data_IF_208227424160
#
_entry.id   IF_208227424160
#
_cell.length_a   1.000
_cell.length_b   1.000
_cell.length_c   1.000
_cell.angle_alpha   90.00
_cell.angle_beta   90.00
_cell.angle_gamma   90.00
#
_symmetry.space_group_name_H-M   'P 1'
#
loop_
_entity.id
_entity.type
_entity.pdbx_description
1 polymer ?
#
# COMPACT_ATOMS: atom_id res chain seq x y z
N UNK A 1 28.79 10.12 -20.26
CA UNK A 1 27.80 11.09 -19.26
C UNK A 1 28.56 11.52 -18.02
N UNK A 2 27.91 13.06 -17.79
CA UNK A 2 28.23 13.54 -16.87
C UNK A 2 27.32 13.19 -15.35
N UNK A 3 28.28 13.09 -14.16
CA UNK A 3 27.67 12.46 -13.23
C UNK A 3 25.84 13.12 -12.92
N UNK A 4 25.74 13.98 -13.39
CA UNK A 4 24.51 15.06 -12.86
C UNK A 4 23.91 13.99 -14.17
N UNK A 5 23.90 13.50 -15.33
CA UNK A 5 22.89 12.87 -16.39
C UNK A 5 22.77 11.10 -15.87
N UNK A 6 23.81 10.52 -15.28
CA UNK A 6 23.73 9.48 -14.58
C UNK A 6 23.06 9.00 -13.31
N UNK A 7 22.59 10.40 -12.33
CA UNK A 7 22.18 10.02 -11.28
C UNK A 7 20.75 10.92 -11.70
N UNK A 8 20.18 12.06 -12.78
CA UNK A 8 18.64 11.73 -13.43
C UNK A 8 18.40 10.38 -13.84
N UNK A 9 19.19 9.70 -14.75
CA UNK A 9 18.78 8.39 -15.45
C UNK A 9 18.03 7.31 -14.33
N UNK A 10 19.00 7.23 -13.16
CA UNK A 10 18.81 5.95 -11.71
C UNK A 10 17.64 7.22 -11.17
N UNK A 11 17.44 8.21 -10.89
CA UNK A 11 15.96 8.60 -10.48
C UNK A 11 14.71 8.72 -10.97
N UNK A 12 15.19 8.65 -12.63
CA UNK A 12 13.91 8.52 -13.06
C UNK A 12 13.52 6.61 -13.60
N UNK A 13 14.92 6.04 -14.07
CA UNK A 13 14.82 4.70 -14.05
C UNK A 13 13.48 3.96 -12.36
N UNK A 14 14.31 4.53 -11.73
CA UNK A 14 13.61 4.19 -10.17
C UNK A 14 11.83 4.51 -10.37
N UNK A 15 11.40 5.98 -10.66
CA UNK A 15 10.40 6.55 -10.89
C UNK A 15 9.87 5.67 -11.69
N UNK A 16 9.95 5.35 -12.67
CA UNK A 16 8.98 4.54 -13.79
C UNK A 16 8.97 3.06 -13.26
N UNK A 17 10.03 2.41 -12.48
CA UNK A 17 9.43 1.13 -11.72
C UNK A 17 8.21 1.08 -11.04
N UNK A 18 8.58 2.12 -9.79
CA UNK A 18 8.52 2.27 -8.75
C UNK A 18 6.83 2.70 -8.91
N UNK A 19 6.69 3.25 -10.15
CA UNK A 19 5.11 3.82 -10.78
C UNK A 19 4.11 2.04 -11.24
N UNK A 20 5.14 1.61 -12.38
CA UNK A 20 4.61 0.56 -12.62
C UNK A 20 4.53 -0.66 -11.43
N UNK A 21 4.48 -1.17 -10.38
CA UNK A 21 4.60 -1.39 -9.25
C UNK A 21 3.36 -1.48 -8.39
N UNK A 22 3.45 0.39 -8.25
CA UNK A 22 2.42 0.98 -7.85
C UNK A 22 0.93 0.65 -8.38
N UNK A 23 1.10 1.22 -9.64
CA UNK A 23 0.07 0.69 -10.77
C UNK A 23 -0.31 -0.88 -10.61
N UNK A 24 0.43 -1.89 -10.57
CA UNK A 24 -0.20 -3.07 -10.33
C UNK A 24 -0.95 -2.91 -9.12
N UNK A 25 -0.25 -2.69 -7.88
CA UNK A 25 -1.12 -2.76 -6.64
C UNK A 25 -2.14 -1.99 -6.74
N UNK A 26 -2.62 -1.06 -7.30
CA UNK A 26 -3.59 -0.31 -7.40
C UNK A 26 -4.75 -0.77 -8.38
N UNK A 27 -4.28 -1.83 -9.04
CA UNK A 27 -4.97 -2.33 -9.88
C UNK A 27 -5.17 -3.83 -9.32
N UNK A 28 -4.78 -4.40 -8.95
CA UNK A 28 -5.18 -5.47 -7.97
C UNK A 28 -6.14 -5.42 -6.78
N UNK A 29 -6.06 -4.24 -5.93
CA UNK A 29 -6.77 -3.63 -5.01
C UNK A 29 -8.53 -3.22 -5.19
N UNK A 30 -8.21 -2.76 -6.49
CA UNK A 30 -9.86 -2.63 -6.93
C UNK A 30 -9.46 -2.78 -8.69
N UNK A 31 -9.84 -3.46 -9.51
CA UNK A 31 -9.71 -3.67 -10.44
C UNK A 31 -11.30 -3.21 -11.51
N UNK A 32 -12.33 -3.06 -10.78
CA UNK A 32 -13.50 -2.85 -11.72
C UNK A 32 -13.66 -1.46 -11.39
N UNK A 33 -13.09 -0.42 -10.53
CA UNK A 33 -13.35 1.02 -10.48
C UNK A 33 -13.03 1.68 -11.64
N UNK A 34 -13.83 2.63 -11.73
CA UNK A 34 -13.53 3.64 -12.53
C UNK A 34 -12.23 4.65 -12.43
N UNK A 35 -12.30 4.85 -11.24
CA UNK A 35 -11.51 5.88 -10.73
C UNK A 35 -9.59 5.23 -10.69
N UNK A 36 -9.66 3.86 -10.66
CA UNK A 36 -8.55 2.96 -10.52
C UNK A 36 -8.12 3.21 -11.90
N UNK A 37 -8.98 2.91 -13.16
CA UNK A 37 -8.48 2.46 -14.25
C UNK A 37 -8.00 4.44 -14.92
N UNK A 38 -8.34 5.29 -14.23
CA UNK A 38 -8.27 7.16 -14.71
C UNK A 38 -6.88 7.26 -13.84
N UNK A 39 -6.39 6.49 -12.89
CA UNK A 39 -5.57 6.33 -12.19
C UNK A 39 -4.03 6.12 -12.84
N UNK A 40 -4.62 5.01 -13.01
CA UNK A 40 -3.67 4.03 -13.95
C UNK A 40 -3.25 4.30 -15.12
N UNK A 41 -4.02 5.17 -16.01
CA UNK A 41 -3.75 5.74 -16.92
C UNK A 41 -2.78 7.06 -16.82
N UNK A 42 -3.09 7.88 -15.82
CA UNK A 42 -2.05 8.87 -15.57
C UNK A 42 -0.69 8.58 -14.37
N UNK A 43 -1.07 7.44 -14.01
CA UNK A 43 0.50 7.15 -13.65
C UNK A 43 0.91 6.42 -14.67
N UNK A 44 0.35 6.10 -15.64
CA UNK A 44 1.58 5.47 -16.93
C UNK A 44 1.84 6.41 -18.06
N UNK A 45 1.09 7.32 -17.88
CA UNK A 45 1.98 8.91 -18.56
C UNK A 45 3.67 9.20 -17.99
N UNK A 46 2.92 9.21 -16.66
CA UNK A 46 4.26 9.53 -15.71
C UNK A 46 5.50 8.47 -16.05
N UNK A 47 5.15 7.05 -15.77
CA UNK A 47 6.05 6.39 -15.97
C UNK A 47 7.17 6.63 -17.33
N UNK A 48 5.82 6.76 -18.86
CA UNK A 48 6.44 6.35 -20.15
C UNK A 48 7.57 7.37 -19.77
N UNK A 49 7.16 9.22 -19.03
CA UNK A 49 7.88 10.14 -19.44
C UNK A 49 9.39 9.47 -18.32
N UNK A 50 9.21 9.12 -17.47
CA UNK A 50 10.43 8.91 -16.78
C UNK A 50 11.33 7.39 -17.66
N UNK A 51 10.64 6.17 -17.47
CA UNK A 51 11.22 5.70 -19.05
C UNK A 51 12.14 5.88 -19.90
N UNK A 52 11.14 6.92 -20.72
CA UNK A 52 11.68 7.41 -22.12
C UNK A 52 13.33 8.17 -21.41
N UNK A 53 13.42 9.10 -20.77
CA UNK A 53 14.02 10.20 -20.07
C UNK A 53 15.75 9.47 -19.49
N UNK A 54 15.28 8.21 -18.90
CA UNK A 54 15.76 7.65 -18.18
C UNK A 54 17.06 6.30 -19.53
N UNK A 55 15.98 6.23 -20.40
CA UNK A 55 17.10 5.62 -21.25
C UNK A 55 17.73 6.45 -22.45
N UNK A 56 16.92 7.87 -22.38
CA UNK A 56 17.47 8.64 -23.31
C UNK A 56 18.37 9.13 -23.12
N UNK A 57 18.99 8.95 -22.08
CA UNK A 57 20.15 9.11 -21.39
C UNK A 57 21.17 8.13 -21.57
N UNK A 58 21.10 7.20 -21.15
CA UNK A 58 21.68 5.70 -21.51
C UNK A 58 22.50 5.78 -22.97
N UNK A 59 21.38 5.71 -23.72
CA UNK A 59 21.82 5.25 -25.30
C UNK A 59 22.19 6.69 -25.67
N UNK A 60 22.30 7.77 -25.40
CA UNK A 60 22.24 9.57 -26.01
C UNK A 60 21.26 9.64 -27.40
N UNK A 61 20.58 9.17 -27.33
CA UNK A 61 19.11 9.03 -28.17
C UNK A 61 18.15 10.26 -28.09
N UNK A 62 18.64 11.38 -29.00
CA UNK A 62 17.70 12.34 -29.46
C UNK A 62 16.32 12.28 -29.73
N UNK A 63 16.22 11.22 -30.38
CA UNK A 63 14.87 10.73 -30.49
C UNK A 63 13.71 10.34 -29.08
N UNK A 64 14.80 9.35 -28.55
CA UNK A 64 13.70 9.63 -27.43
C UNK A 64 13.77 10.87 -26.40
N UNK A 65 15.02 11.57 -26.43
CA UNK A 65 14.54 12.61 -25.98
C UNK A 65 13.64 13.85 -26.18
N UNK A 66 13.11 14.02 -27.60
CA UNK A 66 11.84 14.57 -28.09
C UNK A 66 10.72 13.95 -27.88
N UNK A 67 10.81 12.64 -27.84
CA UNK A 67 9.49 11.39 -27.65
C UNK A 67 9.01 12.11 -25.91
N UNK A 68 9.72 11.78 -25.44
CA UNK A 68 9.92 12.44 -23.83
C UNK A 68 8.90 13.44 -23.75
N UNK A 69 8.72 14.15 -24.68
CA UNK A 69 7.95 15.56 -24.06
C UNK A 69 6.63 15.22 -24.37
N UNK A 70 5.98 14.43 -25.20
CA UNK A 70 4.80 14.07 -25.49
C UNK A 70 4.08 13.93 -24.05
N UNK A 71 4.81 12.65 -23.12
CA UNK A 71 4.12 12.08 -21.91
C UNK A 71 4.33 13.22 -21.42
N UNK A 72 4.97 14.13 -21.00
CA UNK A 72 4.96 15.59 -20.49
C UNK A 72 3.87 17.03 -20.97
N UNK A 73 3.62 16.50 -21.82
CA UNK A 73 2.74 17.43 -21.92
C UNK A 73 1.30 16.54 -22.23
N UNK A 74 1.58 15.43 -22.21
CA UNK A 74 0.05 15.10 -21.07
C UNK A 74 -0.55 14.66 -19.64
N UNK A 75 0.81 15.11 -19.03
CA UNK A 75 0.86 14.83 -17.38
C UNK A 75 -0.78 16.16 -16.98
N UNK A 76 -1.18 16.99 -17.50
CA UNK A 76 -2.24 18.11 -17.52
C UNK A 76 -3.18 17.26 -17.55
N UNK A 77 -3.08 16.56 -18.33
CA UNK A 77 -5.02 15.69 -18.88
C UNK A 77 -4.87 14.43 -18.35
N UNK A 78 -3.78 13.44 -17.73
CA UNK A 78 -3.76 12.38 -16.98
C UNK A 78 -4.55 13.27 -15.34
N UNK A 79 -3.80 14.53 -14.82
CA UNK A 79 -4.13 15.48 -13.44
C UNK A 79 -5.55 15.34 -13.84
N UNK A 80 -6.31 16.17 -14.61
CA UNK A 80 -7.48 16.49 -15.28
C UNK A 80 -8.45 15.55 -14.91
N UNK A 81 -8.19 14.09 -15.77
CA UNK A 81 -8.97 13.00 -15.56
C UNK A 81 -8.97 12.32 -14.36
N UNK A 82 -7.92 12.31 -13.50
CA UNK A 82 -7.90 11.81 -12.21
C UNK A 82 -8.97 12.82 -11.37
N UNK A 83 -8.62 14.15 -11.49
CA UNK A 83 -9.62 14.70 -10.61
C UNK A 83 -11.16 14.58 -10.76
N UNK A 84 -11.50 14.19 -12.21
CA UNK A 84 -12.80 13.95 -12.74
C UNK A 84 -13.59 12.94 -11.97
N UNK A 85 -12.40 11.75 -12.04
CA UNK A 85 -12.87 10.84 -11.12
C UNK A 85 -13.05 10.70 -9.34
N UNK A 86 -12.37 12.01 -9.13
CA UNK A 86 -12.56 11.71 -7.62
C UNK A 86 -13.48 12.48 -6.80
N UNK A 87 -14.35 13.69 -7.98
CA UNK A 87 -15.21 15.04 -7.86
C UNK A 87 -16.21 13.55 -8.50
N UNK A 88 -16.99 12.76 -8.94
CA UNK A 88 -17.65 12.79 -9.84
C UNK A 88 -18.35 13.02 -10.75
N UNK A 89 -17.51 14.61 -10.97
CA UNK A 89 -18.16 15.45 -11.67
C UNK A 89 -17.39 15.94 -13.15
N UNK A 90 -17.71 16.26 -14.26
CA UNK A 90 -17.29 16.99 -15.09
C UNK A 90 -16.50 18.03 -15.10
N UNK A 91 -15.40 18.05 -15.39
CA UNK A 91 -14.81 19.54 -15.25
C UNK A 91 -15.10 20.40 -16.50
N UNK A 92 -14.64 21.71 -16.00
CA UNK A 92 -15.73 22.83 -16.94
C UNK A 92 -14.98 22.61 -18.42
N UNK A 93 -15.98 22.58 -19.56
CA UNK A 93 -15.27 22.41 -20.90
C UNK A 93 -14.59 22.79 -21.83
N UNK A 94 -14.16 24.41 -21.38
CA UNK A 94 -12.94 24.89 -21.17
C UNK A 94 -11.48 24.49 -20.71
N UNK A 95 -11.38 24.12 -19.49
CA UNK A 95 -10.30 23.50 -18.61
C UNK A 95 -10.30 22.07 -19.68
N UNK A 96 -11.04 21.10 -20.32
CA UNK A 96 -10.67 20.18 -21.18
C UNK A 96 -10.25 20.42 -22.18
N UNK A 97 -10.70 21.43 -23.13
CA UNK A 97 -10.30 21.58 -24.68
C UNK A 97 -9.20 22.16 -24.22
N UNK A 98 -8.83 23.20 -23.03
CA UNK A 98 -7.69 23.81 -22.70
C UNK A 98 -6.23 22.48 -22.62
N UNK A 99 -6.38 21.78 -21.63
CA UNK A 99 -5.71 20.58 -21.46
C UNK A 99 -5.55 19.67 -22.65
N UNK A 100 -6.35 19.30 -23.28
CA UNK A 100 -6.13 18.79 -24.60
C UNK A 100 -5.66 18.98 -25.60
N UNK A 101 -5.94 19.94 -25.79
CA UNK A 101 -5.37 21.24 -27.24
C UNK A 101 -3.95 21.55 -26.59
N UNK A 102 -3.91 22.17 -25.54
CA UNK A 102 -2.59 22.25 -25.36
C UNK A 102 -1.51 21.63 -24.92
N UNK A 103 -2.07 19.65 -24.56
CA UNK A 103 -1.29 18.53 -24.42
C UNK A 103 -0.62 17.87 -26.19
N UNK A 104 -2.10 18.75 -26.91
CA UNK A 104 -1.31 18.21 -28.58
C UNK A 104 -0.48 19.16 -29.03
N UNK A 105 -0.77 20.42 -28.90
CA UNK A 105 0.03 21.59 -29.13
C UNK A 105 1.82 21.17 -29.18
N UNK A 106 2.03 21.47 -27.36
CA UNK A 106 3.29 21.00 -26.82
C UNK A 106 3.53 20.05 -27.54
N UNK A 107 2.93 19.32 -27.17
CA UNK A 107 3.64 17.73 -27.36
C UNK A 107 4.00 17.29 -29.28
N UNK A 108 2.91 18.14 -29.69
CA UNK A 108 3.55 17.98 -31.24
C UNK A 108 4.93 19.04 -31.66
N UNK A 109 4.59 20.26 -30.85
CA UNK A 109 5.56 21.27 -30.82
C UNK A 109 6.88 20.64 -30.69
N UNK A 110 7.41 19.69 -29.46
CA UNK A 110 8.16 19.68 -28.67
C UNK A 110 8.83 18.43 -29.39
N UNK A 111 7.98 17.28 -30.34
CA UNK A 111 8.14 16.58 -31.60
C UNK A 111 8.59 17.09 -32.80
N UNK A 112 7.86 18.27 -33.04
CA UNK A 112 8.45 18.71 -34.58
C UNK A 112 9.72 19.58 -34.21
N UNK A 113 10.68 20.14 -33.03
CA UNK A 113 11.49 20.62 -33.10
C UNK A 113 11.34 22.15 -32.40
N UNK A 114 10.31 22.57 -31.96
CA UNK A 114 10.01 23.58 -31.43
C UNK A 114 11.25 23.92 -29.95
N UNK A 115 11.73 22.79 -29.54
CA UNK A 115 12.98 22.87 -28.61
C UNK A 115 13.81 23.47 -29.51
N UNK A 116 14.22 23.59 -30.84
CA UNK A 116 15.64 25.18 -30.91
C UNK A 116 15.11 26.25 -30.32
N UNK A 117 13.96 26.34 -29.38
CA UNK A 117 13.82 28.09 -29.22
C UNK A 117 12.96 27.05 -27.12
N UNK A 118 14.47 26.58 -26.95
CA UNK A 118 14.43 25.93 -25.64
C UNK A 118 14.10 26.88 -24.73
N UNK A 119 14.08 28.00 -24.09
CA UNK A 119 13.71 28.30 -22.92
C UNK A 119 12.23 28.82 -22.98
N UNK A 120 11.71 29.49 -24.16
CA UNK A 120 10.66 29.70 -24.06
C UNK A 120 9.45 28.29 -24.39
N UNK A 121 9.80 27.92 -24.77
CA UNK A 121 9.10 26.33 -25.15
C UNK A 121 9.01 26.04 -23.54
N UNK A 122 10.29 25.51 -22.76
CA UNK A 122 9.80 25.17 -21.95
C UNK A 122 9.59 26.17 -20.90
N UNK A 123 9.00 27.55 -20.27
CA UNK A 123 8.38 28.35 -19.65
C UNK A 123 7.23 27.95 -20.03
N UNK A 124 6.39 27.72 -21.65
CA UNK A 124 5.29 27.36 -21.63
C UNK A 124 4.93 26.03 -21.25
N UNK A 125 5.76 25.18 -21.70
CA UNK A 125 5.02 24.23 -20.88
C UNK A 125 5.14 23.67 -19.12
N UNK A 126 6.23 24.31 -18.37
CA UNK A 126 6.26 24.73 -17.13
C UNK A 126 4.56 25.81 -16.88
N UNK A 127 4.55 26.41 -17.38
CA UNK A 127 3.56 27.30 -17.05
C UNK A 127 1.72 26.49 -17.47
N UNK A 128 2.10 25.95 -18.42
CA UNK A 128 1.12 24.91 -18.54
C UNK A 128 0.55 23.60 -17.90
N UNK A 129 2.09 22.93 -17.34
CA UNK A 129 1.79 22.03 -16.06
C UNK A 129 1.51 22.73 -14.81
N UNK A 130 1.99 23.98 -14.38
CA UNK A 130 1.88 24.57 -12.94
C UNK A 130 0.40 25.24 -12.87
N UNK A 131 -0.39 25.77 -14.08
CA UNK A 131 -2.10 26.26 -14.16
C UNK A 131 -2.70 24.82 -14.17
N UNK A 132 -2.19 23.88 -14.79
CA UNK A 132 -3.24 22.74 -14.67
C UNK A 132 -3.59 22.41 -13.25
N UNK A 133 -1.98 22.27 -12.64
CA UNK A 133 -2.28 21.75 -11.16
C UNK A 133 -3.24 22.72 -10.38
N UNK A 134 -2.62 24.03 -10.40
CA UNK A 134 -3.38 24.40 -10.09
C UNK A 134 -4.82 25.22 -10.09
N UNK A 135 -5.32 24.52 -11.52
CA UNK A 135 -6.56 24.09 -11.86
C UNK A 135 -7.49 22.71 -11.13
N UNK A 136 -6.87 22.10 -10.96
CA UNK A 136 -6.91 20.82 -10.22
C UNK A 136 -7.28 20.87 -8.69
N UNK A 137 -6.44 21.66 -8.20
CA UNK A 137 -6.36 21.62 -6.96
C UNK A 137 -7.33 22.99 -6.77
N UNK A 138 -8.06 23.71 -7.31
CA UNK A 138 -8.76 24.68 -7.17
C UNK A 138 -9.93 23.90 -7.60
N UNK A 139 -10.40 23.19 -8.31
CA UNK A 139 -11.56 22.30 -8.27
C UNK A 139 -11.88 21.04 -6.85
N UNK A 140 -10.66 20.55 -6.75
CA UNK A 140 -10.30 19.84 -5.02
C UNK A 140 -10.58 20.67 -3.76
N UNK A 141 -10.48 21.96 -3.82
CA UNK A 141 -11.02 22.79 -3.25
C UNK A 141 -12.19 23.39 -3.13
N UNK A 142 -12.64 23.91 -4.04
CA UNK A 142 -14.10 24.35 -4.37
C UNK A 142 -14.63 23.03 -4.61
N UNK A 143 -14.81 22.28 -4.09
CA UNK A 143 -16.12 20.99 -4.85
C UNK A 143 -17.05 21.89 -3.15
N UNK A 144 -18.28 20.68 -3.65
CA UNK A 144 -19.45 20.86 -2.50
C UNK A 144 -19.00 19.91 -1.59
N UNK A 145 -18.49 19.95 -0.38
CA UNK A 145 -18.84 18.54 0.57
C UNK A 145 -19.77 17.85 0.92
N UNK A 146 -20.78 19.03 1.10
CA UNK A 146 -22.19 18.07 1.09
C UNK A 146 -22.60 17.01 0.39
N UNK A 147 -22.13 16.77 -0.98
CA UNK A 147 -22.38 15.82 -1.50
C UNK A 147 -21.51 14.57 -1.55
N UNK A 148 -20.96 14.57 -0.78
CA UNK A 148 -19.82 13.70 -0.20
C UNK A 148 -19.74 12.73 1.13
N UNK A 149 -19.49 11.95 1.29
CA UNK A 149 -19.15 11.43 2.76
C UNK A 149 -17.95 11.99 3.62
N UNK A 150 -18.36 12.01 4.69
CA UNK A 150 -17.04 12.59 5.65
C UNK A 150 -15.60 11.82 5.22
N UNK A 151 -15.38 10.74 5.16
CA UNK A 151 -14.36 10.08 4.73
C UNK A 151 -13.96 10.37 3.49
N UNK A 152 -14.75 10.60 2.57
CA UNK A 152 -14.45 10.93 1.34
C UNK A 152 -13.62 12.18 1.19
N UNK A 153 -14.36 13.25 1.84
CA UNK A 153 -14.00 14.63 1.72
C UNK A 153 -12.64 14.63 2.78
N UNK A 154 -12.46 13.82 3.29
CA UNK A 154 -11.00 13.86 4.29
C UNK A 154 -9.87 13.33 3.28
N UNK A 155 -10.09 12.43 2.87
CA UNK A 155 -9.65 11.30 1.56
C UNK A 155 -9.16 12.29 0.47
N UNK A 156 -10.44 13.44 -0.01
CA UNK A 156 -9.42 14.50 -1.20
C UNK A 156 -9.16 15.40 -0.89
N UNK A 157 -9.29 15.71 0.47
CA UNK A 157 -8.38 16.98 0.99
C UNK A 157 -7.27 16.85 1.18
N UNK A 158 -6.98 15.52 1.60
CA UNK A 158 -5.39 15.42 1.32
C UNK A 158 -4.84 14.88 0.13
N UNK A 159 -5.44 14.29 -1.05
CA UNK A 159 -5.13 14.54 -2.09
C UNK A 159 -4.81 15.33 -2.53
N UNK A 160 -5.73 16.89 -2.27
CA UNK A 160 -5.31 18.54 -2.55
C UNK A 160 -3.83 18.65 -2.36
N UNK A 161 -3.84 18.38 -1.01
CA UNK A 161 -2.73 18.83 -0.34
C UNK A 161 -1.37 18.36 -0.96
N UNK A 162 -1.00 17.09 -1.29
CA UNK A 162 -0.43 15.92 -2.38
C UNK A 162 -0.08 16.74 -3.52
N UNK A 163 -0.69 17.15 -3.81
CA UNK A 163 -0.93 17.53 -5.22
C UNK A 163 -0.31 19.01 -5.32
N UNK A 164 -0.24 19.63 -4.01
CA UNK A 164 0.65 21.20 -4.18
C UNK A 164 1.77 20.70 -3.42
N UNK A 165 1.89 19.77 -2.40
CA UNK A 165 3.40 19.34 -2.37
C UNK A 165 3.93 18.67 -3.24
N UNK A 166 3.73 18.43 -4.55
CA UNK A 166 4.37 18.19 -6.17
C UNK A 166 4.72 19.29 -6.70
N UNK A 167 4.15 20.14 -6.58
CA UNK A 167 4.98 21.46 -7.40
C UNK A 167 6.57 21.72 -7.43
N UNK A 168 7.00 22.06 -6.35
CA UNK A 168 8.53 22.01 -6.17
C UNK A 168 9.30 20.84 -6.54
N UNK A 169 8.90 19.71 -6.98
CA UNK A 169 9.56 18.68 -7.81
C UNK A 169 8.99 18.69 -9.05
N UNK A 170 8.22 19.17 -9.82
CA UNK A 170 7.88 19.42 -11.23
C UNK A 170 9.20 20.50 -11.79
N UNK A 171 9.22 21.22 -10.80
CA UNK A 171 10.28 23.21 -10.86
C UNK A 171 11.40 22.20 -11.43
N UNK A 172 11.44 21.51 -10.67
CA UNK A 172 13.22 20.93 -10.49
C UNK A 172 13.51 20.05 -11.83
N UNK A 173 12.19 20.23 -12.79
CA UNK A 173 12.77 19.21 -13.83
C UNK A 173 12.76 20.23 -14.99
N UNK A 174 12.53 21.17 -14.77
CA UNK A 174 12.83 22.40 -15.62
C UNK A 174 14.50 23.12 -15.62
N UNK A 175 15.48 22.12 -15.66
CA UNK A 175 16.71 23.07 -16.23
C UNK A 175 17.02 24.58 -16.70
N UNK A 176 16.21 24.70 -17.88
CA UNK A 176 16.58 25.79 -18.47
C UNK A 176 15.63 26.84 -17.65
N UNK A 177 15.14 27.00 -16.62
CA UNK A 177 14.90 27.74 -16.06
C UNK A 177 15.20 27.67 -14.12
N UNK A 178 15.82 26.83 -14.07
CA UNK A 178 16.49 26.15 -12.66
C UNK A 178 17.86 25.49 -13.30
N UNK A 179 18.91 26.85 -13.44
CA UNK A 179 20.27 25.66 -14.06
C UNK A 179 20.79 25.17 -12.73
N UNK A 180 21.02 25.65 -11.86
CA UNK A 180 21.78 24.93 -10.79
C UNK A 180 21.23 24.25 -9.92
N UNK A 181 20.71 23.62 -9.98
CA UNK A 181 19.60 22.36 -9.50
C UNK A 181 20.21 21.04 -9.64
N UNK A 182 20.63 20.51 -8.91
CA UNK A 182 21.73 19.16 -9.53
C UNK A 182 21.43 17.69 -9.46
N UNK A 183 20.01 17.68 -9.68
CA UNK A 183 19.28 16.23 -9.79
C UNK A 183 17.67 16.71 -10.17
N UNK A 184 17.13 16.23 -10.63
CA UNK A 184 15.94 16.31 -11.32
C UNK A 184 14.71 15.75 -10.50
N UNK A 185 13.86 16.15 -9.41
CA UNK A 185 13.23 14.94 -8.66
C UNK A 185 12.14 15.09 -9.13
N UNK A 186 11.60 15.20 -10.06
CA UNK A 186 10.07 15.01 -10.55
C UNK A 186 9.71 13.57 -10.50
N UNK A 187 10.88 12.61 -10.08
CA UNK A 187 10.43 11.16 -9.92
C UNK A 187 10.27 10.92 -9.01
N UNK A 188 11.23 11.78 -7.90
CA UNK A 188 11.34 11.75 -6.34
C UNK A 188 9.75 11.86 -6.19
N UNK A 189 9.17 13.18 -6.43
CA UNK A 189 8.17 13.59 -6.38
C UNK A 189 6.52 12.35 -6.66
N UNK A 190 6.65 11.82 -7.71
CA UNK A 190 5.86 11.05 -8.05
C UNK A 190 5.84 9.47 -7.07
N UNK A 191 7.03 9.20 -6.58
CA UNK A 191 7.53 8.32 -6.11
C UNK A 191 6.46 8.15 -4.53
N UNK A 192 6.98 9.60 -3.95
CA UNK A 192 6.25 9.80 -2.47
C UNK A 192 4.73 9.80 -3.18
N UNK A 193 4.24 10.40 -3.90
CA UNK A 193 2.78 10.45 -4.03
C UNK A 193 2.47 9.38 -3.99
N UNK A 194 2.53 8.45 -4.87
CA UNK A 194 1.83 7.20 -4.67
C UNK A 194 2.37 6.41 -3.72
N UNK A 195 3.38 7.00 -2.70
CA UNK A 195 3.58 6.43 -1.71
C UNK A 195 2.79 6.54 -0.50
N UNK A 196 2.28 7.84 -0.39
CA UNK A 196 1.39 8.09 0.18
C UNK A 196 0.15 7.84 -0.20
N UNK A 197 -0.16 7.39 -1.19
CA UNK A 197 -1.67 7.53 -1.72
C UNK A 197 -1.87 6.03 -1.19
N UNK A 198 -1.29 4.81 -1.54
CA UNK A 198 -0.87 3.21 -1.11
C UNK A 198 -1.13 3.62 0.72
N UNK A 199 -0.19 4.22 1.01
CA UNK A 199 -0.47 4.45 2.77
C UNK A 199 -2.21 4.93 2.94
N UNK A 200 -2.67 5.87 2.50
CA UNK A 200 -3.86 6.89 2.65
C UNK A 200 -4.99 5.91 3.03
N UNK A 201 -4.87 4.88 1.65
CA UNK A 201 -6.21 3.94 1.52
C UNK A 201 -6.28 2.66 2.67
N UNK A 202 -5.20 3.11 4.00
CA UNK A 202 -5.07 2.30 5.23
C UNK A 202 -6.41 2.62 5.88
N UNK A 203 -6.54 1.70 6.66
CA UNK A 203 -7.02 2.30 8.64
C UNK A 203 -6.30 3.24 9.26
N UNK A 204 -6.67 4.06 10.06
CA UNK A 204 -5.92 4.96 11.04
C UNK A 204 -4.88 4.79 11.47
N UNK A 205 -5.09 3.67 12.04
CA UNK A 205 -3.42 2.91 12.78
C UNK A 205 -2.11 2.30 11.34
N UNK A 206 -2.81 1.79 10.96
CA UNK A 206 -2.01 1.23 9.18
C UNK A 206 -1.97 2.46 8.63
N UNK A 207 -1.91 3.85 8.52
CA UNK A 207 -1.80 4.89 8.20
C UNK A 207 -0.52 5.64 8.74
N UNK A 208 -0.60 5.67 10.28
CA UNK A 208 0.06 5.84 11.12
C UNK A 208 1.45 4.75 11.08
N UNK A 209 1.68 3.90 10.88
CA UNK A 209 2.61 2.96 10.95
C UNK A 209 3.21 2.97 8.83
N UNK A 210 2.69 3.16 8.38
CA UNK A 210 2.38 3.76 7.20
C UNK A 210 3.94 4.70 6.92
N UNK A 211 3.18 6.20 7.69
CA UNK A 211 4.20 7.50 7.39
C UNK A 211 5.11 6.59 8.30
N UNK A 212 5.34 6.46 9.50
CA UNK A 212 6.42 5.97 10.48
C UNK A 212 7.45 5.26 9.46
N UNK A 213 6.81 4.69 8.94
CA UNK A 213 7.93 3.65 8.08
C UNK A 213 8.47 4.39 6.44
N UNK A 214 7.61 5.03 6.09
CA UNK A 214 7.92 5.99 5.00
C UNK A 214 9.38 7.02 5.56
N UNK A 215 8.74 7.69 7.19
CA UNK A 215 9.31 8.90 7.18
C UNK A 215 11.00 7.95 8.00
N UNK A 216 11.04 6.63 8.26
CA UNK A 216 12.77 6.08 8.20
C UNK A 216 13.16 5.62 7.30
N UNK A 217 12.44 5.01 6.06
CA UNK A 217 12.96 5.24 4.69
C UNK A 217 13.69 6.39 4.14
N UNK A 218 13.29 7.32 4.38
CA UNK A 218 13.46 9.02 3.87
C UNK A 218 14.51 9.09 4.83
N UNK A 219 14.55 9.35 5.80
CA UNK A 219 15.62 9.27 6.54
C UNK A 219 16.80 8.44 6.47
N UNK A 220 16.66 7.12 6.70
CA UNK A 220 17.70 6.56 6.69
C UNK A 220 18.45 6.28 5.36
N UNK A 221 17.58 6.72 3.81
CA UNK A 221 17.79 6.54 2.60
C UNK A 221 18.54 7.83 2.55
N UNK A 222 18.88 8.44 3.32
CA UNK A 222 19.27 10.10 2.76
C UNK A 222 20.59 10.14 3.69
N UNK A 223 20.62 9.67 4.70
CA UNK A 223 21.90 8.99 5.73
C UNK A 223 22.87 8.08 4.64
N UNK A 224 22.15 7.02 4.38
CA UNK A 224 23.42 6.50 3.52
C UNK A 224 23.62 7.11 1.88
N UNK A 225 22.99 7.69 1.44
CA UNK A 225 23.27 9.02 0.20
C UNK A 225 24.51 9.84 0.85
N UNK A 226 24.27 10.68 1.97
CA UNK A 226 24.96 11.35 2.42
C UNK A 226 26.06 10.16 3.42
N UNK A 227 26.70 9.22 3.50
CA UNK A 227 27.43 8.41 3.68
C UNK A 227 28.40 8.15 2.56
N UNK A 228 27.18 7.78 1.51
CA UNK A 228 28.17 7.35 0.30
C UNK A 228 28.76 8.91 -0.55
N UNK A 229 28.53 9.75 -0.27
CA UNK A 229 28.86 11.15 -0.54
C UNK A 229 30.18 11.34 -0.23
N UNK A 230 30.17 11.13 1.26
CA UNK A 230 31.36 11.42 1.62
C UNK A 230 32.89 10.18 1.75
N UNK A 231 32.38 9.27 1.31
CA UNK A 231 33.48 8.10 0.65
C UNK A 231 33.63 8.46 -0.86
N UNK A 232 33.64 9.28 -1.74
CA UNK A 232 33.95 10.18 -2.88
C UNK A 232 34.75 10.47 -2.60
N UNK A 233 35.79 10.51 -3.20
CA UNK A 233 36.91 12.01 -3.81
C UNK A 233 36.11 12.80 -4.16
N UNK A 234 36.54 14.77 -3.93
CA UNK A 234 36.32 15.19 -4.57
C UNK A 234 34.53 15.76 -4.16
N UNK A 235 33.92 16.15 -2.87
CA UNK A 235 32.81 16.53 -3.57
C UNK A 235 32.52 17.37 -3.00
N UNK A 236 31.38 18.01 -4.14
CA UNK A 236 30.98 19.36 -3.80
C UNK A 236 29.17 19.03 -3.37
N UNK A 237 29.15 20.19 -3.20
CA UNK A 237 27.55 20.33 -2.46
C UNK A 237 26.47 19.69 -3.66
N UNK A 238 26.69 19.93 -5.01
CA UNK A 238 25.67 19.07 -6.00
C UNK A 238 26.16 17.69 -5.66
N UNK A 239 27.14 17.14 -5.64
CA UNK A 239 27.29 15.63 -6.00
C UNK A 239 26.91 15.17 -4.71
N UNK A 240 26.73 15.73 -3.45
CA UNK A 240 26.02 14.92 -2.34
C UNK A 240 24.30 15.10 -2.43
N UNK A 241 24.12 16.35 -3.21
CA UNK A 241 22.45 16.35 -3.56
C UNK A 241 22.01 14.73 -4.25
N UNK A 242 23.05 15.05 -5.08
CA UNK A 242 22.91 13.66 -6.24
C UNK A 242 22.77 12.21 -5.70
N UNK A 243 23.64 11.99 -4.34
CA UNK A 243 23.75 10.91 -3.78
C UNK A 243 22.61 10.57 -2.98
N UNK A 244 22.27 11.56 -2.56
CA UNK A 244 20.70 11.34 -1.52
C UNK A 244 19.75 11.11 -2.21
N UNK A 245 19.42 11.97 -3.59
CA UNK A 245 18.41 11.92 -4.33
C UNK A 245 18.62 10.45 -5.00
N UNK A 246 18.98 9.62 -5.49
CA UNK A 246 19.42 8.42 -5.81
C UNK A 246 19.33 7.28 -4.91
N UNK A 247 19.97 7.97 -3.74
CA UNK A 247 19.41 6.33 -2.32
C UNK A 247 18.13 6.53 -1.69
N UNK A 248 17.51 7.90 -2.19
CA UNK A 248 16.07 7.97 -1.69
C UNK A 248 15.06 7.24 -2.60
N UNK A 249 15.76 7.46 -4.41
CA UNK A 249 14.57 7.39 -5.19
C UNK A 249 14.66 5.30 -5.31
N UNK A 250 15.95 4.71 -5.35
CA UNK A 250 16.17 3.56 -4.51
C UNK A 250 15.71 2.85 -3.80
N UNK A 251 15.50 2.98 -2.35
CA UNK A 251 14.90 2.91 -1.76
C UNK A 251 13.25 3.02 -1.27
N UNK A 252 12.63 4.06 -1.97
CA UNK A 252 11.60 3.86 -2.18
C UNK A 252 10.71 2.91 -3.10
N UNK A 253 11.70 2.79 -4.52
CA UNK A 253 11.22 1.78 -5.12
C UNK A 253 11.18 0.47 -4.86
N UNK A 254 12.52 0.00 -3.50
CA UNK A 254 12.77 -1.60 -3.53
C UNK A 254 11.67 -1.41 -2.58
N UNK A 255 11.31 -0.30 -1.58
CA UNK A 255 10.53 -0.22 -0.71
C UNK A 255 9.00 -0.71 -1.19
N UNK A 256 8.25 0.09 -2.41
CA UNK A 256 6.99 -0.29 -3.02
C UNK A 256 7.35 -1.73 -3.57
N UNK A 257 8.50 -2.30 -4.11
CA UNK A 257 8.55 -3.49 -4.55
C UNK A 257 8.22 -4.65 -3.04
N UNK A 258 8.97 -4.69 -2.48
CA UNK A 258 8.99 -5.02 -1.33
C UNK A 258 7.69 -5.50 -0.74
N UNK A 259 6.77 -4.03 -0.58
CA UNK A 259 5.45 -4.14 -0.42
C UNK A 259 4.58 -4.82 -0.97
N UNK A 260 4.48 -4.90 -2.49
CA UNK A 260 3.96 -5.51 -3.58
C UNK A 260 4.50 -6.65 -3.19
N UNK A 261 5.53 -7.29 -2.82
CA UNK A 261 6.12 -8.56 -3.05
C UNK A 261 4.97 -9.10 -2.10
N UNK A 262 5.06 -8.32 -0.69
CA UNK A 262 4.25 -9.18 0.68
C UNK A 262 3.23 -8.90 0.36
N UNK A 263 2.54 -8.33 -0.47
CA UNK A 263 0.93 -8.46 -0.64
C UNK A 263 0.57 -9.30 -1.38
N UNK A 264 1.63 -9.91 -2.73
CA UNK A 264 1.25 -10.99 -3.17
C UNK A 264 1.71 -11.96 -2.59
N UNK A 265 2.13 -12.62 -1.47
CA UNK A 265 2.31 -13.53 -0.63
C UNK A 265 0.94 -13.58 0.21
N UNK A 266 0.87 -12.77 0.86
CA UNK A 266 -0.02 -12.54 2.02
C UNK A 266 -1.47 -12.85 1.11
N UNK A 267 -2.15 -12.25 0.10
CA UNK A 267 -3.09 -12.72 -1.04
C UNK A 267 -3.10 -14.37 -1.43
N UNK A 268 -1.88 -15.03 -1.70
CA UNK A 268 -1.94 -16.08 -1.76
C UNK A 268 -2.42 -17.19 -0.51
N UNK A 269 -1.98 -16.94 0.09
CA UNK A 269 -2.64 -17.67 1.59
C UNK A 269 -3.73 -17.14 2.34
N UNK A 270 -4.95 -18.07 1.85
CA UNK A 270 -6.23 -17.56 1.68
C UNK A 270 -6.68 -17.21 3.39
N UNK A 271 -6.35 -16.14 4.16
CA UNK A 271 -6.76 -15.88 5.37
C UNK A 271 -7.71 -16.48 5.84
N UNK A 272 -7.38 -17.17 7.29
CA UNK A 272 -8.62 -17.58 7.97
C UNK A 272 -10.00 -17.36 7.55
N UNK A 273 -10.72 -16.26 7.71
CA UNK A 273 -11.94 -15.28 7.47
C UNK A 273 -12.19 -15.59 6.36
N UNK A 274 -11.48 -15.89 5.18
CA UNK A 274 -11.86 -15.62 3.87
C UNK A 274 -11.94 -17.25 3.30
N UNK A 275 -11.28 -17.92 3.93
CA UNK A 275 -11.81 -19.51 3.76
C UNK A 275 -12.88 -19.81 4.76
N UNK A 276 -13.32 -19.49 5.60
CA UNK A 276 -14.38 -19.61 6.27
C UNK A 276 -15.70 -18.85 5.68
N UNK A 277 -15.68 -17.67 5.19
CA UNK A 277 -16.62 -16.55 4.31
C UNK A 277 -16.87 -17.21 2.70
N UNK A 278 -15.94 -18.20 2.21
CA UNK A 278 -16.23 -18.50 1.22
C UNK A 278 -16.60 -20.20 1.05
N UNK A 279 -16.49 -20.77 2.37
CA UNK A 279 -16.81 -22.16 2.63
C UNK A 279 -18.31 -21.61 2.28
N UNK A 280 -18.54 -23.22 1.65
CA UNK A 280 -20.50 -23.84 0.98
C UNK A 280 -20.53 -24.68 2.93
N UNK A 281 -20.15 -24.72 3.35
CA UNK A 281 -20.39 -25.33 4.91
C UNK A 281 -21.20 -24.98 5.37
N UNK A 282 -22.88 -26.08 5.83
CA UNK A 282 -24.14 -25.40 6.05
C UNK A 282 -24.08 -25.97 7.67
N UNK A 283 -23.49 -26.67 7.91
CA UNK A 283 -23.42 -27.37 9.14
C UNK A 283 -22.28 -27.36 9.90
N UNK A 284 -21.85 -27.33 10.73
CA UNK A 284 -21.17 -27.03 12.27
C UNK A 284 -19.88 -27.94 11.82
N UNK A 285 -20.24 -29.07 11.69
CA UNK A 285 -18.99 -30.43 11.50
C UNK A 285 -18.83 -29.89 10.05
N UNK A 286 -19.07 -30.03 9.08
CA UNK A 286 -19.12 -29.58 7.42
C UNK A 286 -17.68 -28.32 7.92
N UNK A 287 -17.97 -27.17 8.07
CA UNK A 287 -17.37 -25.94 8.64
C UNK A 287 -15.96 -26.23 9.47
N UNK A 288 -15.87 -27.01 10.70
CA UNK A 288 -14.71 -27.55 11.10
C UNK A 288 -13.87 -28.47 10.57
N UNK A 289 -14.82 -29.23 9.61
CA UNK A 289 -14.00 -29.83 8.31
C UNK A 289 -12.90 -29.00 7.23
N UNK A 290 -13.86 -28.11 6.64
CA UNK A 290 -13.67 -27.16 6.04
C UNK A 290 -11.89 -26.47 6.68
N UNK A 291 -12.37 -26.10 8.10
CA UNK A 291 -11.28 -25.05 8.59
C UNK A 291 -10.32 -26.07 9.00
N UNK A 292 -10.37 -27.50 9.01
CA UNK A 292 -8.97 -28.48 9.56
C UNK A 292 -8.33 -28.37 8.07
N UNK A 293 -8.50 -28.31 7.44
CA UNK A 293 -7.63 -28.14 5.92
C UNK A 293 -6.68 -26.93 5.51
N UNK A 294 -7.06 -25.81 6.96
CA UNK A 294 -6.32 -24.32 6.68
C UNK A 294 -5.27 -24.95 7.73
N UNK A 295 -3.99 -24.31 7.15
CA UNK A 295 -2.74 -24.88 8.27
C UNK A 295 -2.50 -24.23 9.67
N UNK A 296 -3.29 -23.34 9.79
CA UNK A 296 -3.46 -22.88 11.24
C UNK A 296 -4.13 -23.91 12.39
N UNK A 297 -5.37 -24.88 11.36
CA UNK A 297 -6.24 -25.47 12.17
C UNK A 297 -5.58 -27.25 11.73
N UNK A 298 -4.15 -27.08 11.61
CA UNK A 298 -3.71 -28.35 10.94
C UNK A 298 -3.78 -28.99 12.09
N UNK A 299 -3.32 -28.81 13.51
CA UNK A 299 -3.06 -29.37 14.85
C UNK A 299 -4.45 -29.20 15.24
N UNK A 300 -6.07 -28.90 14.76
CA UNK A 300 -6.87 -28.93 15.72
C UNK A 300 -7.68 -30.15 15.96
N UNK A 301 -7.86 -30.60 17.40
CA UNK A 301 -8.51 -31.99 17.66
C UNK A 301 -9.52 -31.12 18.39
N UNK A 302 -11.10 -31.84 17.93
CA UNK A 302 -12.47 -31.70 18.60
C UNK A 302 -12.40 -32.63 19.37
N UNK A 303 -12.81 -32.27 20.71
CA UNK A 303 -13.26 -32.71 22.12
C UNK A 303 -14.78 -32.73 22.32
N UNK A 304 -15.13 -34.36 21.99
CA UNK A 304 -16.48 -34.09 22.73
C UNK A 304 -16.64 -34.24 24.24
N UNK A 305 -17.93 -34.28 25.22
CA UNK A 305 -17.45 -34.16 26.65
C UNK A 305 -17.08 -36.00 27.23
N UNK A 306 -17.84 -36.81 26.21
CA UNK A 306 -17.96 -38.07 26.07
C UNK A 306 -15.89 -38.47 26.23
N UNK A 307 -14.97 -38.19 25.01
CA UNK A 307 -13.48 -37.89 25.11
C UNK A 307 -12.87 -37.33 26.04
N UNK A 308 -13.54 -36.22 27.32
CA UNK A 308 -13.03 -35.16 28.14
C UNK A 308 -13.07 -36.22 29.87
N UNK A 309 -14.08 -37.03 29.18
CA UNK A 309 -14.46 -38.04 30.75
C UNK A 309 -13.03 -38.06 31.88
N UNK A 310 -11.23 -38.26 31.34
CA UNK A 310 -10.27 -38.10 32.03
C UNK A 310 -9.79 -36.61 32.93
N UNK A 311 -10.70 -35.89 32.23
CA UNK A 311 -10.25 -34.06 32.76
C UNK A 311 -11.37 -33.78 33.54
N UNK A 312 -12.68 -34.67 33.81
CA UNK A 312 -13.58 -33.70 34.77
C UNK A 312 -14.33 -33.04 33.95
N UNK A 313 -15.45 -33.47 32.62
CA UNK A 313 -15.88 -32.54 32.55
C UNK A 313 -17.13 -31.78 33.03
N UNK A 314 -17.89 -31.89 34.25
CA UNK A 314 -18.55 -31.18 35.15
C UNK A 314 -17.33 -29.93 35.68
N UNK A 315 -16.68 -29.79 36.38
CA UNK A 315 -15.71 -28.83 36.38
C UNK A 315 -14.68 -28.00 35.79
N UNK A 316 -14.44 -28.38 34.30
CA UNK A 316 -14.29 -27.60 33.49
C UNK A 316 -15.45 -27.29 32.69
N UNK A 317 -16.80 -27.26 32.67
CA UNK A 317 -17.81 -26.39 32.36
C UNK A 317 -18.18 -25.06 33.46
N UNK A 318 -17.72 -25.53 34.66
CA UNK A 318 -17.96 -24.43 35.47
C UNK A 318 -17.16 -23.30 34.92
N UNK A 319 -15.86 -23.62 35.18
CA UNK A 319 -14.18 -22.91 34.31
C UNK A 319 -14.75 -22.36 33.21
N UNK A 320 -15.07 -23.09 32.43
CA UNK A 320 -15.21 -22.66 30.80
C UNK A 320 -16.78 -21.55 30.35
N UNK A 321 -17.35 -21.65 31.29
CA UNK A 321 -18.90 -20.70 31.14
C UNK A 321 -18.62 -19.63 30.71
N UNK A 322 -17.47 -19.02 31.65
CA UNK A 322 -17.25 -17.46 31.13
C UNK A 322 -15.97 -16.97 30.52
N UNK A 323 -15.76 -18.09 29.26
CA UNK A 323 -14.42 -18.19 28.65
C UNK A 323 -14.84 -19.08 27.56
N UNK A 324 -14.52 -18.04 26.27
CA UNK A 324 -14.83 -18.68 24.94
C UNK A 324 -13.42 -18.81 24.10
N UNK A 325 -12.44 -18.58 24.30
CA UNK A 325 -10.99 -18.56 23.85
C UNK A 325 -9.71 -18.84 24.95
N UNK A 326 -9.38 -20.04 25.05
CA UNK A 326 -8.00 -19.78 26.17
C UNK A 326 -6.82 -19.90 25.77
N UNK A 327 -5.84 -19.44 25.99
CA UNK A 327 -4.33 -19.43 25.87
C UNK A 327 -3.61 -20.00 26.60
N UNK A 328 -2.52 -20.80 26.12
CA UNK A 328 -1.57 -21.51 27.46
C UNK A 328 -0.78 -20.08 28.37
N UNK A 329 -0.14 -18.98 27.52
CA UNK A 329 0.22 -17.84 27.79
C UNK A 329 -0.51 -17.63 29.23
N UNK A 330 -1.72 -17.26 29.04
CA UNK A 330 -2.54 -16.52 30.17
C UNK A 330 -2.70 -17.75 31.29
N UNK A 331 -2.35 -18.66 31.47
CA UNK A 331 -2.83 -19.63 32.58
C UNK A 331 -1.84 -19.38 33.78
N UNK A 332 -2.14 -19.03 34.97
CA UNK A 332 -3.33 -19.80 35.09
C UNK A 332 -5.05 -19.30 35.00
N UNK A 333 -4.94 -17.77 33.97
CA UNK A 333 -6.07 -17.17 33.77
C UNK A 333 -6.56 -16.52 35.23
N UNK A 334 -6.00 -16.13 35.62
CA UNK A 334 -7.03 -15.63 37.00
C UNK A 334 -7.37 -16.34 38.41
N UNK A 335 -7.37 -17.53 37.83
CA UNK A 335 -7.35 -18.56 39.17
C UNK A 335 -6.12 -18.66 39.69
N UNK A 336 -5.95 -19.59 41.23
CA UNK A 336 -4.74 -20.20 41.82
C UNK A 336 -4.23 -21.16 40.92
N UNK A 337 -2.81 -21.33 40.88
CA UNK A 337 -2.37 -22.35 40.01
C UNK A 337 -2.78 -23.70 40.73
N UNK A 338 -3.29 -23.95 41.80
CA UNK A 338 -3.29 -25.13 42.37
C UNK A 338 -4.74 -25.38 42.06
N UNK A 339 -5.62 -24.29 41.57
CA UNK A 339 -7.05 -24.94 40.82
C UNK A 339 -6.89 -26.01 40.42
N UNK A 340 -7.67 -26.72 40.39
CA UNK A 340 -7.81 -27.91 40.12
C UNK A 340 -8.05 -28.15 38.00
N UNK A 341 -9.12 -26.77 38.09
CA UNK A 341 -9.97 -26.93 36.76
C UNK A 341 -8.64 -26.25 35.87
N UNK A 342 -7.68 -25.05 36.64
CA UNK A 342 -6.54 -24.57 35.62
C UNK A 342 -5.67 -25.82 35.78
N UNK A 343 -5.02 -26.95 36.49
CA UNK A 343 -4.52 -27.97 35.98
C UNK A 343 -5.05 -29.12 35.16
N UNK A 344 -6.39 -29.17 35.65
CA UNK A 344 -6.84 -29.93 34.01
C UNK A 344 -7.19 -29.75 32.61
N UNK A 345 -6.65 -28.21 32.79
CA UNK A 345 -6.89 -27.54 30.87
C UNK A 345 -5.33 -27.45 30.91
N UNK A 346 -4.51 -27.47 31.64
CA UNK A 346 -3.28 -26.91 31.48
C UNK A 346 -2.46 -28.66 31.18
N UNK A 347 -3.27 -29.79 31.86
CA UNK A 347 -3.00 -31.47 31.31
C UNK A 347 -3.32 -31.15 30.15
N UNK A 348 -4.85 -30.98 30.01
CA UNK A 348 -5.23 -31.32 28.20
C UNK A 348 -4.60 -30.53 27.53
N UNK A 349 -3.80 -29.38 27.37
CA UNK A 349 -3.40 -28.19 26.64
C UNK A 349 -2.00 -29.12 26.35
N UNK A 350 -0.96 -29.26 27.36
CA UNK A 350 -0.05 -30.22 27.57
C UNK A 350 -0.21 -31.82 26.17
N UNK A 351 -0.75 -32.02 26.92
CA UNK A 351 -1.10 -33.81 26.46
C UNK A 351 -1.57 -33.53 24.44
N UNK A 352 -1.79 -32.21 24.06
CA UNK A 352 -2.06 -31.85 23.07
C UNK A 352 -0.92 -31.07 21.84
N UNK A 353 0.09 -30.75 22.67
CA UNK A 353 1.23 -29.95 22.55
C UNK A 353 0.16 -28.19 22.15
N UNK A 354 -0.82 -27.88 22.94
CA UNK A 354 -1.56 -27.32 22.25
C UNK A 354 -1.82 -25.62 22.79
N UNK A 355 -1.37 -24.70 22.54
CA UNK A 355 -1.42 -23.39 22.63
C UNK A 355 -3.08 -22.32 23.34
N UNK A 356 -4.17 -23.01 22.18
CA UNK A 356 -5.43 -22.72 22.29
C UNK A 356 -6.11 -23.26 22.51
N UNK A 357 -7.33 -23.41 23.27
CA UNK A 357 -8.57 -23.39 23.43
C UNK A 357 -10.02 -23.12 23.18
N UNK A 358 -10.14 -22.78 22.14
CA UNK A 358 -11.87 -22.73 21.45
C UNK A 358 -13.32 -23.50 21.89
N UNK A 359 -13.95 -22.88 22.97
CA UNK A 359 -15.49 -23.29 23.34
C UNK A 359 -15.87 -23.35 22.77
N UNK A 360 -16.77 -24.11 21.94
CA UNK A 360 -17.64 -23.92 20.90
C UNK A 360 -19.32 -24.26 21.71
N UNK A 361 -19.63 -25.60 22.42
CA UNK A 361 -20.62 -25.35 23.72
C UNK A 361 -20.24 -25.79 25.18
N UNK A 362 -21.23 -25.50 26.17
CA UNK A 362 -20.85 -26.20 27.62
C UNK A 362 -21.68 -26.95 27.70
N UNK A 363 -22.83 -27.38 27.39
CA UNK A 363 -24.37 -28.31 27.52
C UNK A 363 -24.08 -28.80 26.53
N UNK A 364 -24.16 -29.92 26.17
CA UNK A 364 -22.55 -30.89 26.11
C UNK A 364 -21.40 -29.81 26.02
N UNK A 365 -20.30 -29.95 26.91
CA UNK A 365 -19.28 -29.64 26.62
C UNK A 365 -18.73 -30.11 24.96
N UNK A 366 -17.88 -29.03 24.40
CA UNK A 366 -17.63 -28.98 22.79
C UNK A 366 -16.31 -28.35 22.91
N UNK A 367 -15.05 -28.58 22.18
CA UNK A 367 -13.67 -28.09 22.54
C UNK A 367 -13.38 -28.15 21.39
N UNK A 368 -12.53 -27.26 20.64
CA UNK A 368 -11.26 -27.25 20.07
C UNK A 368 -10.21 -27.09 20.44
N UNK A 369 -9.17 -28.15 20.62
CA UNK A 369 -7.68 -27.87 21.06
C UNK A 369 -6.90 -27.39 19.77
N UNK A 370 -5.49 -26.51 19.73
CA UNK A 370 -5.07 -26.46 18.88
C UNK A 370 -3.66 -25.54 19.40
N UNK A 371 -2.60 -25.74 18.23
CA UNK A 371 -1.47 -25.18 18.36
C UNK A 371 -1.46 -24.08 16.67
N UNK A 372 -0.94 -22.90 17.44
CA UNK A 372 -0.85 -22.19 17.05
C UNK A 372 0.58 -22.03 17.20
N UNK A 373 1.27 -21.63 15.88
CA UNK A 373 2.80 -21.66 15.94
C UNK A 373 2.68 -20.32 16.40
N UNK A 374 4.20 -19.63 17.69
CA UNK A 374 4.62 -18.90 17.73
C UNK A 374 5.03 -17.57 17.09
N UNK A 375 5.52 -18.15 16.00
CA UNK A 375 5.57 -17.31 14.37
C UNK A 375 4.45 -16.56 13.67
N UNK A 376 3.44 -17.02 14.41
CA UNK A 376 1.61 -17.13 13.76
C UNK A 376 0.76 -16.30 14.88
N UNK A 377 1.68 -15.83 16.11
CA UNK A 377 0.83 -15.54 17.33
C UNK A 377 0.43 -13.78 17.53
N UNK A 378 0.01 -13.60 16.33
CA UNK A 378 -0.03 -12.34 16.34
C UNK A 378 -1.75 -12.05 16.73
N UNK A 379 -1.68 -10.49 17.10
CA UNK A 379 -2.84 -10.05 17.39
C UNK A 379 -4.19 -10.13 15.93
N UNK A 380 -3.96 -10.31 15.20
CA UNK A 380 -4.62 -10.89 13.53
C UNK A 380 -5.04 -12.00 13.93
N UNK A 381 -4.35 -13.12 14.36
CA UNK A 381 -4.65 -14.61 14.50
C UNK A 381 -5.49 -14.40 15.59
N UNK A 382 -5.33 -14.06 16.60
CA UNK A 382 -6.49 -14.07 17.85
C UNK A 382 -7.69 -13.60 17.72
N UNK A 383 -7.73 -12.30 16.34
CA UNK A 383 -8.56 -11.95 16.43
C UNK A 383 -9.92 -12.89 15.45
N UNK A 384 -9.20 -13.87 14.50
CA UNK A 384 -9.76 -14.28 13.68
C UNK A 384 -10.03 -15.87 14.01
N UNK A 385 -9.25 -16.44 15.26
CA UNK A 385 -10.07 -17.39 15.91
C UNK A 385 -11.22 -16.88 17.02
N UNK A 386 -11.25 -16.04 17.35
CA UNK A 386 -12.68 -15.44 18.12
C UNK A 386 -13.56 -15.43 17.48
N UNK A 387 -13.27 -14.54 16.22
CA UNK A 387 -14.24 -15.05 15.02
C UNK A 387 -14.96 -16.45 14.14
N UNK A 388 -14.30 -16.94 13.94
CA UNK A 388 -14.07 -18.30 13.58
C UNK A 388 -15.12 -19.03 15.18
N UNK A 389 -14.61 -19.36 16.16
CA UNK A 389 -15.67 -19.93 16.95
C UNK A 389 -17.10 -18.56 17.13
N UNK A 390 -17.18 -17.67 17.19
CA UNK A 390 -17.96 -17.08 16.88
C UNK A 390 -19.29 -17.17 15.64
N UNK A 391 -18.61 -17.79 14.53
CA UNK A 391 -19.42 -18.65 13.11
C UNK A 391 -19.46 -19.98 13.82
N UNK A 392 -18.72 -20.89 14.17
CA UNK A 392 -19.03 -22.17 14.56
C UNK A 392 -19.85 -22.34 15.87
N UNK A 393 -19.77 -21.28 16.57
CA UNK A 393 -21.34 -21.65 17.60
C UNK A 393 -22.65 -21.08 17.36
N UNK A 394 -22.56 -20.22 15.73
CA UNK A 394 -23.75 -19.57 14.93
C UNK A 394 -24.16 -21.14 14.27
N UNK A 395 -23.35 -21.62 13.62
CA UNK A 395 -23.67 -22.90 12.63
C UNK A 395 -24.03 -23.85 13.25
N UNK A 396 -25.78 -24.35 12.67
CA UNK A 396 -26.22 -25.10 13.06
C UNK A 396 -25.74 -26.30 13.49
N UNK A 397 -25.84 -27.46 14.30
CA UNK A 397 -25.50 -28.83 14.12
C UNK A 397 -26.15 -29.68 13.10
N UNK A 398 -25.44 -30.41 12.56
CA UNK A 398 -26.44 -31.52 11.84
C UNK A 398 -27.36 -32.30 12.42
N UNK A 399 -28.51 -32.23 11.63
CA UNK A 399 -29.46 -33.32 12.46
C UNK A 399 -29.18 -34.83 12.29
#
# INVERSE_FOLDING_TARGET
>A
MTSGAIADSIVNLCGAIGLAVAMMTFYRRDPKSPLTRRLLLALGVIAILFLDRGLAWWTGSRLLDRLSVIPAALIPLGALIVTEGILRRHAPRAVKIAALGGGILLGLGGLFGLQRFAMPYAITLALFQLLAFATCALLLATRDRSSLMASENRSIGRMAVGALVVIPFILTDFRTLFPDIPVRLGALGALLTVTVMLIAGGGAETRRHGLAMMALRLISSGLLGLAAAFMAPDVDAAQIVRFVAVAIAGVLTIGLMTDALRALFESQEPGVLNSVAASPAQTREQLIAELARHPIFESARRFRENELASYDPPLLRDFLSARRVLRRSEAPWGLAAVDPAAERMVSLMTANSASHVIVLAHDPLDLIVLAVPVTAADPATETALALVRRLLALTPEAK
#
